data_IF_897533873253
#
_entry.id   IF_897533873253
#
_cell.length_a   1.000
_cell.length_b   1.000
_cell.length_c   1.000
_cell.angle_alpha   90.00
_cell.angle_beta   90.00
_cell.angle_gamma   90.00
#
_symmetry.space_group_name_H-M   'P 1'
#
loop_
_entity.id
_entity.type
_entity.pdbx_description
1 polymer ?
#
# COMPACT_ATOMS: atom_id res chain seq x y z
N UNK A 1 49.75 -3.94 -30.58
CA UNK A 1 48.07 -4.26 -30.18
C UNK A 1 47.49 -3.75 -28.55
N UNK A 2 47.22 -2.58 -28.57
CA UNK A 2 46.88 -2.29 -27.42
C UNK A 2 45.25 -2.80 -26.76
N UNK A 3 45.50 -3.79 -26.02
CA UNK A 3 43.94 -4.37 -25.05
C UNK A 3 43.64 -2.71 -24.66
N UNK A 4 42.58 -1.85 -24.95
CA UNK A 4 41.95 -1.02 -23.83
C UNK A 4 40.34 -1.71 -22.95
N UNK A 5 41.29 -1.99 -21.96
CA UNK A 5 40.62 -2.86 -20.94
C UNK A 5 39.59 -1.48 -20.28
N UNK A 6 38.55 -1.33 -21.19
CA UNK A 6 37.36 -0.85 -20.42
C UNK A 6 36.66 -0.69 -19.17
N UNK A 7 37.43 -0.67 -17.95
CA UNK A 7 36.65 -0.82 -16.77
C UNK A 7 35.14 -0.04 -16.71
N UNK A 8 33.98 -0.55 -16.62
CA UNK A 8 32.75 0.33 -16.56
C UNK A 8 33.19 0.03 -15.28
N UNK A 9 33.21 0.89 -14.19
CA UNK A 9 32.78 1.06 -12.66
C UNK A 9 30.95 1.23 -12.48
N UNK A 10 30.43 0.28 -12.64
CA UNK A 10 29.60 0.58 -11.82
C UNK A 10 29.06 0.90 -10.74
N UNK A 11 28.88 2.59 -10.98
CA UNK A 11 28.79 2.74 -9.66
C UNK A 11 27.49 2.37 -8.89
N UNK A 12 27.42 2.15 -8.38
CA UNK A 12 26.31 1.16 -7.49
C UNK A 12 25.35 2.40 -6.31
N UNK A 13 24.97 3.40 -6.72
CA UNK A 13 23.94 4.06 -5.81
C UNK A 13 23.78 3.29 -4.92
N UNK A 14 24.25 3.54 -3.30
CA UNK A 14 23.32 3.00 -2.80
C UNK A 14 22.03 3.76 -2.58
N UNK A 15 20.98 3.07 -2.60
CA UNK A 15 19.86 3.69 -2.31
C UNK A 15 19.62 3.84 -0.81
N UNK A 16 20.26 5.01 -0.30
CA UNK A 16 20.38 5.13 1.19
C UNK A 16 18.89 5.38 1.13
N UNK A 17 18.06 4.89 2.00
CA UNK A 17 16.97 4.90 2.75
C UNK A 17 16.68 6.26 3.62
N UNK A 18 16.38 7.57 2.69
CA UNK A 18 15.69 8.54 2.93
C UNK A 18 15.62 8.47 4.67
N UNK A 19 16.22 8.71 6.04
CA UNK A 19 16.25 8.94 6.91
C UNK A 19 15.67 10.43 6.93
N UNK A 20 14.03 10.56 6.89
CA UNK A 20 13.14 11.16 7.41
C UNK A 20 13.49 11.79 8.88
N UNK A 21 14.21 12.94 8.55
CA UNK A 21 14.59 13.77 9.53
C UNK A 21 15.09 12.78 10.97
N UNK A 22 15.20 13.93 11.97
CA UNK A 22 15.78 12.70 13.39
C UNK A 22 14.08 12.40 13.86
N UNK A 23 14.04 11.44 13.48
CA UNK A 23 12.81 10.88 13.65
C UNK A 23 12.34 10.85 15.10
N UNK A 24 11.70 11.63 15.59
CA UNK A 24 11.08 11.68 16.72
C UNK A 24 10.77 10.27 16.98
N UNK A 25 9.97 9.51 18.19
CA UNK A 25 9.35 8.15 17.72
C UNK A 25 8.08 8.47 18.04
N UNK A 26 7.62 7.42 17.01
CA UNK A 26 6.11 7.61 16.22
C UNK A 26 5.33 7.03 17.93
N UNK A 27 4.16 8.28 18.37
CA UNK A 27 3.14 8.29 19.24
C UNK A 27 2.59 6.67 19.16
N UNK A 28 1.79 6.42 20.12
CA UNK A 28 1.15 5.35 19.96
C UNK A 28 -0.02 5.10 19.08
N UNK A 29 -0.85 6.74 19.03
CA UNK A 29 -2.16 6.71 18.23
C UNK A 29 -1.72 6.89 16.60
N UNK A 30 -0.43 7.48 16.63
CA UNK A 30 -0.26 7.73 14.95
C UNK A 30 0.41 6.09 14.52
N UNK A 31 0.83 5.50 15.14
CA UNK A 31 1.44 3.89 15.18
C UNK A 31 0.06 3.25 14.77
N UNK A 32 -0.89 3.22 15.33
CA UNK A 32 -2.19 2.47 15.24
C UNK A 32 -2.83 3.50 14.09
N UNK A 33 -2.49 4.48 14.10
CA UNK A 33 -3.32 5.64 12.44
C UNK A 33 -2.84 4.26 11.12
N UNK A 34 -1.46 4.37 11.23
CA UNK A 34 -0.27 3.70 10.35
C UNK A 34 -0.67 2.61 9.68
N UNK A 35 -1.23 1.82 11.07
CA UNK A 35 -1.61 0.17 10.77
C UNK A 35 -3.02 -0.05 10.44
N UNK A 36 -3.87 1.50 10.80
CA UNK A 36 -5.82 1.73 10.06
C UNK A 36 -5.27 1.82 8.53
N UNK A 37 -4.34 2.64 8.15
CA UNK A 37 -4.05 3.44 7.12
C UNK A 37 -3.52 1.98 6.22
N UNK A 38 -3.02 1.01 6.40
CA UNK A 38 -2.26 -0.07 5.65
C UNK A 38 -3.65 -1.40 5.72
N UNK A 39 -3.86 -1.51 7.06
CA UNK A 39 -5.26 -2.71 7.00
C UNK A 39 -6.14 -2.07 5.68
N UNK A 40 -6.86 -0.51 5.46
CA UNK A 40 -7.43 -0.35 4.50
C UNK A 40 -7.62 -0.35 3.62
N UNK A 41 -5.91 0.03 2.94
CA UNK A 41 -4.97 -0.09 1.89
C UNK A 41 -5.33 -1.88 1.15
N UNK A 42 -4.44 -2.66 2.25
CA UNK A 42 -5.12 -4.24 2.26
C UNK A 42 -6.56 -4.55 1.87
N UNK A 43 -7.44 -3.75 2.39
CA UNK A 43 -8.88 -4.20 1.75
C UNK A 43 -9.66 -3.78 0.69
N UNK A 44 -9.11 -2.63 0.20
CA UNK A 44 -8.93 -2.21 -1.23
C UNK A 44 -8.64 -2.60 -1.97
N UNK A 45 -7.30 -3.28 -1.88
CA UNK A 45 -7.15 -4.15 -2.92
C UNK A 45 -7.47 -5.55 -3.23
N UNK A 46 -7.98 -6.21 -1.97
CA UNK A 46 -8.32 -7.29 -1.80
C UNK A 46 -9.86 -7.65 -2.94
N UNK A 47 -10.65 -5.60 -2.89
CA UNK A 47 -11.65 -5.37 -3.36
C UNK A 47 -11.57 -5.23 -4.71
N UNK A 48 -10.47 -4.80 -5.51
CA UNK A 48 -10.33 -4.77 -6.79
C UNK A 48 -9.43 -5.98 -7.54
N UNK A 49 -8.67 -6.89 -6.37
CA UNK A 49 -8.60 -8.50 -7.32
C UNK A 49 -9.84 -8.94 -7.54
N UNK A 50 -11.02 -9.15 -6.41
CA UNK A 50 -11.98 -9.96 -6.57
C UNK A 50 -12.97 -9.27 -7.66
N UNK A 51 -13.05 -7.73 -8.00
CA UNK A 51 -13.99 -7.48 -9.16
C UNK A 51 -12.70 -7.19 -10.43
N UNK A 52 -11.60 -7.67 -10.29
CA UNK A 52 -11.05 -8.24 -11.47
C UNK A 52 -11.79 -9.47 -12.41
N UNK A 53 -11.35 -10.55 -11.27
CA UNK A 53 -12.01 -12.01 -11.09
C UNK A 53 -13.26 -12.04 -11.92
N UNK A 54 -13.89 -10.95 -11.99
CA UNK A 54 -14.86 -11.30 -12.42
C UNK A 54 -16.00 -11.77 -11.77
N UNK A 55 -15.88 -11.89 -10.49
CA UNK A 55 -16.99 -12.33 -9.22
C UNK A 55 -18.04 -11.14 -9.11
N UNK A 56 -19.24 -11.45 -8.64
CA UNK A 56 -19.77 -10.85 -8.22
C UNK A 56 -19.55 -9.15 -7.87
N UNK A 57 -20.00 -8.19 -7.98
CA UNK A 57 -19.79 -7.03 -7.76
C UNK A 57 -20.43 -6.55 -5.99
N UNK A 58 -21.60 -7.25 -5.79
CA UNK A 58 -21.81 -7.14 -4.46
C UNK A 58 -21.44 -8.33 -3.46
N UNK A 59 -21.35 -9.28 -4.16
CA UNK A 59 -20.33 -10.35 -2.96
C UNK A 59 -18.73 -9.88 -3.12
N UNK A 60 -18.24 -8.93 -3.78
CA UNK A 60 -17.15 -8.51 -3.38
C UNK A 60 -17.16 -7.07 -2.55
N UNK A 61 -18.07 -6.47 -2.81
CA UNK A 61 -18.43 -5.15 -1.64
C UNK A 61 -18.82 -5.57 -0.45
N UNK A 62 -19.38 -6.77 -0.07
CA UNK A 62 -19.82 -7.52 1.09
C UNK A 62 -18.55 -8.09 1.94
N UNK A 63 -17.60 -8.41 0.97
CA UNK A 63 -16.20 -8.78 1.23
C UNK A 63 -15.44 -7.39 1.51
N UNK A 64 -15.52 -6.65 1.08
CA UNK A 64 -14.80 -4.67 1.44
C UNK A 64 -15.36 -4.47 2.81
N UNK A 65 -17.08 -4.80 3.24
CA UNK A 65 -17.26 -4.12 4.73
C UNK A 65 -16.64 -4.83 5.35
N UNK A 66 -16.65 -6.80 5.05
CA UNK A 66 -16.34 -7.09 6.09
C UNK A 66 -14.62 -6.84 6.74
N UNK A 67 -13.84 -6.62 5.81
CA UNK A 67 -12.19 -6.02 6.29
C UNK A 67 -12.48 -4.93 6.36
N UNK A 68 -13.54 -4.29 6.21
CA UNK A 68 -13.30 -2.65 6.71
C UNK A 68 -14.40 -2.54 7.98
N UNK A 69 -13.94 -3.27 8.54
CA UNK A 69 -15.21 -3.14 9.75
C UNK A 69 -14.36 -2.57 10.94
N UNK A 70 -14.82 -1.57 11.34
CA UNK A 70 -14.24 -0.87 12.49
C UNK A 70 -13.34 0.31 12.13
N UNK A 71 -12.69 0.04 10.49
CA UNK A 71 -11.21 0.79 9.77
C UNK A 71 -11.82 2.39 9.24
N UNK A 72 -13.34 2.04 8.58
CA UNK A 72 -13.88 3.40 7.87
C UNK A 72 -15.18 3.45 8.00
N UNK A 73 -15.79 4.57 7.68
CA UNK A 73 -16.82 5.09 7.78
C UNK A 73 -17.99 4.31 5.84
N UNK A 74 -18.61 4.26 6.00
CA UNK A 74 -19.39 3.89 5.25
C UNK A 74 -19.35 2.59 4.20
N UNK A 75 -20.18 2.32 3.19
CA UNK A 75 -20.42 0.71 3.10
C UNK A 75 -18.96 1.02 2.26
N UNK A 76 -18.59 1.49 1.39
CA UNK A 76 -17.32 0.95 1.02
C UNK A 76 -15.66 0.93 1.23
N UNK A 77 -15.90 1.31 2.33
CA UNK A 77 -14.85 1.62 3.01
C UNK A 77 -13.87 3.24 2.97
N UNK A 78 -14.84 3.91 2.99
CA UNK A 78 -14.83 5.29 2.59
C UNK A 78 -14.39 6.01 1.09
N UNK A 79 -14.34 5.01 0.53
CA UNK A 79 -14.55 5.25 -0.99
C UNK A 79 -15.78 5.96 -1.55
N UNK A 80 -15.15 6.65 -2.74
CA UNK A 80 -17.08 6.76 -3.31
C UNK A 80 -17.52 5.80 -4.29
N UNK A 81 -18.75 5.71 -4.50
CA UNK A 81 -18.58 4.25 -5.09
C UNK A 81 -19.66 4.88 -6.61
N UNK A 82 -19.57 4.42 -7.53
CA UNK A 82 -20.41 5.05 -8.56
C UNK A 82 -20.88 3.46 -8.97
N UNK A 83 -22.22 3.44 -9.67
CA UNK A 83 -22.82 2.65 -10.40
C UNK A 83 -22.98 2.44 -11.58
#
# INVERSE_FOLDING_TARGET
MLAIAAAFALAAWPLEPRAQGTAKPLSAHVKKDIERHRAMAAAHEAAARCLESGKDEDQCQKELQTLCKGLAIGKYCGMRHEH
#
